data_IF_117214573027
#
_entry.id   IF_117214573027
#
_cell.length_a   1.000
_cell.length_b   1.000
_cell.length_c   1.000
_cell.angle_alpha   90.00
_cell.angle_beta   90.00
_cell.angle_gamma   90.00
#
_symmetry.space_group_name_H-M   'P 1'
#
loop_
_entity.id
_entity.type
_entity.pdbx_description
1 polymer ?
#
# COMPACT_ATOMS: atom_id res chain seq x y z
N UNK A 1 -13.39 15.52 -9.34
CA UNK A 1 -13.99 14.48 -8.58
C UNK A 1 -13.11 14.23 -7.72
N UNK A 2 -11.66 14.39 -8.29
CA UNK A 2 -9.94 13.69 -7.85
C UNK A 2 -10.20 13.90 -6.39
N UNK A 3 -10.30 15.04 -5.89
CA UNK A 3 -9.97 15.70 -4.49
C UNK A 3 -11.43 14.95 -3.54
N UNK A 4 -12.07 14.72 -3.63
CA UNK A 4 -13.42 14.09 -2.67
C UNK A 4 -12.85 13.17 -2.02
N UNK A 5 -12.39 11.98 -3.28
CA UNK A 5 -12.10 10.59 -3.20
C UNK A 5 -10.89 10.60 -2.25
N UNK A 6 -9.96 11.79 -2.77
CA UNK A 6 -8.82 11.79 -1.81
C UNK A 6 -8.70 12.25 -0.30
N UNK A 7 -9.78 12.88 0.03
CA UNK A 7 -9.82 13.31 1.37
C UNK A 7 -10.89 12.25 2.33
N UNK A 8 -11.56 11.53 1.30
CA UNK A 8 -12.01 10.35 1.93
C UNK A 8 -11.58 9.08 2.68
N UNK A 9 -10.46 9.24 1.59
CA UNK A 9 -9.62 7.85 1.57
C UNK A 9 -8.39 7.98 2.86
N UNK A 10 -7.82 9.33 2.97
CA UNK A 10 -7.11 9.94 4.04
C UNK A 10 -7.62 10.34 5.64
N UNK A 11 -9.41 10.71 5.25
CA UNK A 11 -9.73 10.37 6.77
C UNK A 11 -10.25 9.64 7.15
N UNK A 12 -10.45 7.96 6.10
CA UNK A 12 -10.13 6.88 6.93
C UNK A 12 -8.99 6.48 7.48
N UNK A 13 -7.80 7.05 6.46
CA UNK A 13 -6.63 6.17 7.35
C UNK A 13 -6.38 6.85 8.32
N UNK A 14 -6.82 8.40 9.10
CA UNK A 14 -6.90 8.83 10.47
C UNK A 14 -7.23 7.87 11.28
N UNK A 15 -8.56 7.80 11.27
CA UNK A 15 -9.21 6.67 12.30
C UNK A 15 -9.24 5.75 12.08
N UNK A 16 -8.47 4.93 11.39
CA UNK A 16 -7.66 3.69 11.36
C UNK A 16 -6.41 3.94 12.01
N UNK A 17 -5.92 4.47 12.07
CA UNK A 17 -4.48 4.71 12.43
C UNK A 17 -4.92 4.90 14.16
N UNK A 18 -6.04 6.16 14.82
CA UNK A 18 -6.13 6.48 15.85
C UNK A 18 -6.81 5.21 16.62
N UNK A 19 -8.15 4.19 15.73
CA UNK A 19 -8.56 3.34 16.26
C UNK A 19 -8.03 2.09 16.66
N UNK A 20 -6.70 1.72 15.93
CA UNK A 20 -5.97 0.90 16.22
C UNK A 20 -4.71 1.33 17.59
N UNK A 21 -4.68 2.72 17.50
CA UNK A 21 -3.54 2.91 18.58
C UNK A 21 -4.40 2.83 20.32
N UNK A 22 -5.58 3.61 19.93
CA UNK A 22 -6.52 2.54 21.41
C UNK A 22 -6.71 1.28 21.82
N UNK A 23 -6.72 0.41 20.69
CA UNK A 23 -6.62 -0.73 20.92
C UNK A 23 -5.12 -1.28 21.74
N UNK A 24 -4.30 -0.94 21.06
CA UNK A 24 -3.16 -1.44 21.53
C UNK A 24 -2.66 -0.76 22.55
N UNK A 25 -3.03 0.92 23.06
CA UNK A 25 -2.99 1.31 24.57
C UNK A 25 -3.07 0.86 25.74
N UNK A 26 -4.55 0.24 25.33
CA UNK A 26 -4.88 -0.84 26.46
C UNK A 26 -4.49 -1.98 26.33
N UNK A 27 -3.59 -2.54 25.85
CA UNK A 27 -2.74 -3.68 25.61
C UNK A 27 -1.17 -3.52 26.52
N UNK A 28 -1.12 -2.55 25.86
CA UNK A 28 0.62 -2.37 25.81
C UNK A 28 1.30 -1.12 25.39
N UNK A 29 2.04 -0.02 25.64
CA UNK A 29 3.06 0.93 25.40
C UNK A 29 2.42 0.80 23.86
N UNK A 30 2.28 2.03 23.59
CA UNK A 30 1.85 2.42 22.12
C UNK A 30 1.84 4.28 22.20
N UNK A 31 2.32 4.69 20.74
CA UNK A 31 2.40 5.82 20.75
C UNK A 31 2.49 6.15 18.98
N UNK A 32 1.50 7.06 19.11
CA UNK A 32 1.46 8.06 17.56
C UNK A 32 2.68 8.53 17.08
N UNK A 33 3.43 8.58 16.08
CA UNK A 33 4.04 9.40 15.11
C UNK A 33 3.81 10.15 14.29
N UNK A 34 3.69 11.79 15.06
CA UNK A 34 3.18 12.77 13.93
C UNK A 34 3.66 13.29 12.79
N UNK A 35 3.46 13.20 11.42
CA UNK A 35 4.01 13.37 10.72
C UNK A 35 3.23 14.56 9.84
N UNK A 36 3.89 15.21 8.27
CA UNK A 36 2.63 15.54 7.12
C UNK A 36 1.45 15.07 7.07
N UNK A 37 1.74 13.84 6.65
CA UNK A 37 0.75 13.14 6.30
C UNK A 37 -0.51 12.73 7.37
N UNK A 38 -0.03 12.80 8.77
CA UNK A 38 -1.48 12.50 9.98
C UNK A 38 -1.91 13.95 10.06
N UNK A 39 -1.49 14.84 9.92
CA UNK A 39 -2.02 16.42 10.23
C UNK A 39 -3.03 16.94 8.34
N UNK A 40 -2.52 16.10 7.42
CA UNK A 40 -3.40 16.05 6.75
C UNK A 40 -4.02 15.15 6.12
N UNK A 41 -4.42 14.26 6.96
CA UNK A 41 -5.53 13.06 7.19
C UNK A 41 -6.56 13.55 8.60
N UNK A 42 -5.57 14.19 9.92
CA UNK A 42 -7.00 14.60 10.66
C UNK A 42 -7.55 16.43 10.00
N UNK A 43 -7.05 16.93 9.17
CA UNK A 43 -8.27 18.00 8.33
C UNK A 43 -9.04 16.89 7.69
N UNK A 44 -8.60 16.68 6.69
CA UNK A 44 -9.62 15.37 5.95
C UNK A 44 -10.90 15.04 6.80
N UNK A 45 -10.06 14.31 7.77
CA UNK A 45 -11.20 13.80 9.17
C UNK A 45 -12.06 15.25 9.46
N UNK A 46 -11.95 16.03 9.79
CA UNK A 46 -12.37 17.64 9.94
C UNK A 46 -13.25 18.17 9.50
N UNK A 47 -13.56 17.54 8.04
CA UNK A 47 -14.46 17.95 7.05
C UNK A 47 -15.23 17.10 6.72
N UNK A 48 -15.47 15.87 7.58
CA UNK A 48 -16.58 14.65 7.47
C UNK A 48 -17.54 15.35 8.58
N UNK A 49 -19.11 15.03 7.48
CA UNK A 49 -20.60 15.07 8.79
C UNK A 49 -19.61 13.91 10.06
N UNK A 50 -20.82 14.17 10.64
CA UNK A 50 -21.11 13.17 12.19
C UNK A 50 -21.33 11.90 11.41
N UNK A 51 -22.33 11.58 10.81
CA UNK A 51 -22.69 10.22 10.28
C UNK A 51 -21.49 9.58 9.92
N UNK A 52 -20.89 10.59 9.09
CA UNK A 52 -19.55 9.70 8.46
C UNK A 52 -18.54 9.82 9.22
N UNK A 53 -18.19 10.35 9.97
CA UNK A 53 -17.23 10.16 11.62
C UNK A 53 -17.69 8.80 12.09
N UNK A 54 -18.95 8.71 12.36
CA UNK A 54 -19.25 7.35 13.01
C UNK A 54 -19.07 5.92 12.45
N UNK A 55 -19.69 6.14 11.27
CA UNK A 55 -19.29 4.99 9.98
C UNK A 55 -17.98 4.62 10.25
N UNK A 56 -17.14 5.29 9.73
CA UNK A 56 -15.73 5.31 9.57
C UNK A 56 -15.47 4.62 10.65
N UNK A 57 -15.27 5.39 11.93
CA UNK A 57 -14.92 5.24 13.36
C UNK A 57 -15.88 3.13 13.51
N UNK A 58 -16.88 2.81 13.04
CA UNK A 58 -17.22 1.80 13.77
C UNK A 58 -16.36 0.68 12.68
N UNK A 59 -16.16 1.05 11.44
CA UNK A 59 -15.51 0.44 10.25
C UNK A 59 -14.08 0.05 10.76
N UNK A 60 -13.56 0.90 11.63
CA UNK A 60 -12.17 0.82 11.94
C UNK A 60 -12.03 0.18 12.63
N UNK A 61 -12.95 0.03 13.77
CA UNK A 61 -12.58 -0.23 15.11
C UNK A 61 -13.43 -2.20 14.90
N UNK A 62 -13.92 -2.57 13.66
CA UNK A 62 -14.47 -3.36 13.31
C UNK A 62 -13.77 -4.72 12.76
N UNK A 63 -12.20 -4.28 12.47
CA UNK A 63 -11.05 -4.84 12.15
C UNK A 63 -9.85 -4.96 13.16
N UNK A 64 -10.33 -4.84 13.83
CA UNK A 64 -9.03 -4.89 15.14
C UNK A 64 -8.65 -5.92 15.59
N UNK A 65 -10.03 -6.80 16.10
CA UNK A 65 -9.71 -8.24 16.30
C UNK A 65 -8.62 -9.45 15.56
N UNK A 66 -9.28 -8.89 14.00
CA UNK A 66 -9.21 -9.61 12.84
C UNK A 66 -7.25 -9.39 12.87
N UNK A 67 -6.88 -8.40 13.09
CA UNK A 67 -5.75 -7.70 12.91
C UNK A 67 -4.82 -7.83 13.96
N UNK A 68 -5.19 -8.41 15.11
CA UNK A 68 -4.74 -8.83 16.18
C UNK A 68 -4.34 -10.22 15.89
N UNK A 69 -5.22 -11.01 15.79
CA UNK A 69 -5.60 -12.42 15.45
C UNK A 69 -4.47 -12.87 13.93
N UNK A 70 -4.06 -12.17 13.25
CA UNK A 70 -3.50 -12.14 12.32
C UNK A 70 -2.03 -11.95 12.70
N UNK A 71 -2.10 -10.98 13.53
CA UNK A 71 -0.25 -10.16 13.41
C UNK A 71 -0.12 -10.33 15.32
N UNK A 72 -0.33 -11.07 15.73
CA UNK A 72 0.00 -11.31 17.61
C UNK A 72 1.44 -10.41 17.87
N UNK A 73 2.68 -10.12 16.92
CA UNK A 73 3.23 -9.34 17.68
C UNK A 73 2.89 -7.88 18.02
N UNK A 74 1.74 -7.38 17.52
CA UNK A 74 1.56 -6.60 17.65
C UNK A 74 0.87 -6.08 19.45
N UNK A 75 0.24 -7.03 19.38
CA UNK A 75 -0.29 -7.26 21.08
C UNK A 75 0.56 -7.91 21.86
N UNK A 76 1.57 -8.37 21.44
CA UNK A 76 2.73 -9.29 22.53
C UNK A 76 3.45 -8.07 23.17
N UNK A 77 3.19 -7.96 24.50
CA UNK A 77 3.92 -7.35 25.16
C UNK A 77 5.22 -7.61 25.69
N UNK A 78 6.33 -7.09 25.19
CA UNK A 78 8.19 -7.28 25.62
C UNK A 78 8.29 -5.80 26.38
N UNK A 79 7.51 -5.07 27.02
CA UNK A 79 8.53 -3.46 27.57
C UNK A 79 8.34 -2.32 26.39
N UNK A 80 8.38 -2.79 25.17
CA UNK A 80 8.79 -1.87 24.25
C UNK A 80 7.77 -0.99 23.97
N UNK A 81 8.18 0.11 23.62
CA UNK A 81 6.89 0.99 22.74
C UNK A 81 6.57 0.53 21.37
N UNK A 82 5.07 0.62 20.89
CA UNK A 82 4.66 0.31 19.19
C UNK A 82 5.35 1.95 18.90
N UNK A 83 5.64 2.26 17.99
CA UNK A 83 5.62 3.37 17.16
C UNK A 83 4.26 3.32 15.93
N UNK A 84 3.23 4.25 15.86
CA UNK A 84 2.04 3.93 14.95
C UNK A 84 2.29 5.92 14.02
N UNK A 85 1.96 5.10 12.97
CA UNK A 85 2.26 6.78 12.15
C UNK A 85 1.37 6.14 10.35
N UNK A 86 1.09 7.24 9.91
CA UNK A 86 0.64 7.42 8.42
C UNK A 86 2.04 7.69 7.75
N UNK A 87 1.98 6.81 6.79
CA UNK A 87 3.09 7.50 5.79
C UNK A 87 3.00 7.80 4.83
N UNK A 88 4.71 8.95 4.94
CA UNK A 88 4.82 9.56 4.08
C UNK A 88 3.95 9.42 2.34
N UNK A 89 3.43 10.26 1.56
CA UNK A 89 2.72 10.32 0.01
C UNK A 89 4.45 9.93 -0.69
N UNK A 90 5.32 10.59 -0.12
CA UNK A 90 7.03 10.37 -1.19
C UNK A 90 7.10 9.27 -1.04
N UNK A 91 6.76 8.64 -0.22
CA UNK A 91 7.13 7.33 -0.54
C UNK A 91 6.22 5.90 -0.91
N UNK A 92 4.94 6.73 -1.72
CA UNK A 92 4.45 5.71 -2.77
C UNK A 92 5.09 6.14 -4.12
N UNK A 93 5.69 7.53 -4.36
CA UNK A 93 6.65 7.16 -5.48
C UNK A 93 8.25 6.32 -5.77
N UNK A 94 8.49 6.04 -4.52
CA UNK A 94 9.41 4.76 -4.25
C UNK A 94 9.26 3.50 -3.98
N UNK A 95 7.69 3.26 -4.16
CA UNK A 95 7.14 2.18 -4.80
C UNK A 95 6.74 1.33 -3.15
N UNK A 96 6.08 2.34 -1.96
CA UNK A 96 5.92 1.82 -0.82
C UNK A 96 4.21 1.95 -1.00
N UNK A 97 3.79 0.61 -0.43
CA UNK A 97 1.96 0.91 -0.76
C UNK A 97 1.42 0.86 0.16
N UNK A 98 1.95 1.54 1.81
CA UNK A 98 1.69 1.00 2.76
C UNK A 98 0.88 2.37 3.08
N UNK A 99 -0.16 2.61 4.09
CA UNK A 99 -0.88 3.85 4.29
C UNK A 99 -0.57 3.74 6.08
N UNK A 100 -0.65 2.89 7.14
CA UNK A 100 -0.41 2.74 8.34
C UNK A 100 1.13 1.78 8.26
N UNK A 101 2.14 2.28 9.45
CA UNK A 101 3.26 1.54 9.51
C UNK A 101 2.82 1.39 11.23
N UNK A 102 3.13 0.27 11.55
CA UNK A 102 3.59 -0.29 13.27
C UNK A 102 4.56 -0.92 13.26
N UNK A 103 5.93 -0.23 14.32
CA UNK A 103 6.94 -0.35 14.17
C UNK A 103 7.38 -0.63 15.74
N UNK A 104 8.33 -1.64 15.76
CA UNK A 104 8.79 -1.73 16.99
C UNK A 104 10.07 -1.90 17.06
N UNK A 105 10.89 -0.77 17.23
CA UNK A 105 12.56 -0.70 16.87
C UNK A 105 13.27 -1.43 18.11
N UNK A 106 12.75 -1.74 18.70
CA UNK A 106 13.85 -2.69 19.83
C UNK A 106 14.48 -3.94 18.98
N UNK A 107 13.24 -4.63 18.80
CA UNK A 107 13.15 -5.99 17.52
C UNK A 107 13.39 -5.83 16.16
N UNK A 108 13.72 -4.67 16.00
CA UNK A 108 13.92 -4.43 14.17
C UNK A 108 12.71 -5.06 13.31
N UNK A 109 11.33 -5.25 13.97
CA UNK A 109 9.94 -5.36 13.44
C UNK A 109 9.49 -4.32 13.15
N UNK A 110 8.38 -4.43 11.44
CA UNK A 110 7.38 -3.19 11.31
C UNK A 110 6.47 -4.20 10.14
N UNK A 111 5.01 -3.82 10.74
CA UNK A 111 4.02 -4.23 9.59
C UNK A 111 3.23 -2.98 9.04
N UNK A 112 3.57 -2.88 7.81
CA UNK A 112 2.41 -1.95 7.13
C UNK A 112 1.25 -2.54 6.57
N UNK A 113 -0.38 -1.32 6.99
CA UNK A 113 -1.29 -1.82 6.79
C UNK A 113 -1.86 -0.71 5.51
N UNK A 114 -2.33 -1.45 4.16
CA UNK A 114 -2.73 -0.80 3.14
C UNK A 114 -4.36 -0.76 3.36
N UNK A 115 -4.65 1.14 3.62
CA UNK A 115 -6.14 1.34 4.15
C UNK A 115 -7.40 1.51 3.13
N UNK A 116 -8.17 0.89 2.99
CA UNK A 116 -9.21 1.56 1.63
C UNK A 116 -10.28 1.43 1.35
N UNK A 117 -10.67 2.09 1.47
CA UNK A 117 -12.30 3.21 1.56
C UNK A 117 -12.98 3.03 0.70
N UNK A 118 -14.20 2.23 0.56
CA UNK A 118 -14.94 1.31 -0.13
C UNK A 118 -14.71 1.39 -1.62
N UNK A 119 -13.45 0.80 -1.83
CA UNK A 119 -12.24 0.04 -2.68
C UNK A 119 -12.31 -1.61 -2.55
N UNK A 120 -13.40 -2.07 -3.61
CA UNK A 120 -12.91 -3.74 -3.45
C UNK A 120 -11.37 -4.22 -4.49
N UNK A 121 -10.88 -3.02 -4.94
CA UNK A 121 -9.54 -3.43 -5.28
C UNK A 121 -8.48 -3.33 -4.14
N UNK A 122 -7.45 -4.56 -4.17
CA UNK A 122 -6.26 -4.06 -3.33
C UNK A 122 -5.28 -3.34 -4.40
N UNK A 123 -4.82 -2.23 -3.37
CA UNK A 123 -3.92 -1.64 -3.80
C UNK A 123 -2.15 -1.88 -4.12
N UNK A 124 -1.44 -2.44 -5.34
CA UNK A 124 -0.64 -3.00 -5.43
C UNK A 124 0.48 -2.32 -6.02
N UNK A 125 1.50 -2.60 -6.05
CA UNK A 125 2.52 -2.10 -6.27
C UNK A 125 2.54 -2.30 -7.60
N UNK A 126 3.14 -0.47 -8.02
CA UNK A 126 2.91 -0.22 -9.63
C UNK A 126 3.80 -0.54 -10.54
N UNK A 127 3.55 -1.46 -11.52
CA UNK A 127 4.45 -2.36 -12.36
C UNK A 127 4.40 -0.72 -13.74
N UNK A 128 5.54 -0.37 -14.15
CA UNK A 128 5.65 0.74 -14.62
C UNK A 128 6.87 0.85 -15.58
N UNK A 129 6.99 1.82 -16.91
CA UNK A 129 7.57 1.76 -17.67
C UNK A 129 9.39 2.05 -17.53
N UNK A 130 9.52 2.97 -16.28
CA UNK A 130 10.74 3.19 -15.74
C UNK A 130 11.01 2.44 -14.46
N UNK A 131 10.20 2.03 -13.70
CA UNK A 131 10.28 0.92 -12.37
C UNK A 131 11.06 -0.43 -12.19
N UNK A 132 12.10 0.06 -12.25
CA UNK A 132 13.17 -1.73 -12.56
C UNK A 132 12.11 -1.93 -10.59
N UNK A 133 11.17 -2.83 -10.49
CA UNK A 133 10.55 -3.51 -9.14
C UNK A 133 11.47 -4.66 -8.83
N UNK A 134 12.73 -4.73 -9.53
CA UNK A 134 13.24 -6.05 -8.94
C UNK A 134 14.14 -5.55 -8.01
N UNK A 135 15.32 -4.27 -8.94
CA UNK A 135 16.07 -3.19 -8.31
C UNK A 135 15.06 -2.48 -6.76
N UNK A 136 14.03 -2.31 -6.77
CA UNK A 136 13.70 -1.44 -5.74
C UNK A 136 13.23 -2.25 -4.38
N UNK A 137 12.67 -3.53 -5.14
CA UNK A 137 11.83 -4.28 -4.13
C UNK A 137 12.96 -5.46 -3.04
N UNK A 138 13.63 -6.06 -4.09
CA UNK A 138 14.97 -7.28 -3.38
C UNK A 138 16.06 -6.83 -3.85
N UNK A 139 16.39 -5.25 -4.16
CA UNK A 139 17.86 -4.88 -4.76
C UNK A 139 18.52 -6.08 -5.80
N UNK A 140 17.85 -6.80 -6.45
CA UNK A 140 18.40 -7.42 -7.76
C UNK A 140 17.49 -6.39 -9.09
N UNK A 141 18.32 -6.11 -9.89
CA UNK A 141 17.28 -5.11 -11.01
C UNK A 141 16.94 -6.75 -11.94
N UNK A 142 15.47 -5.99 -12.42
CA UNK A 142 14.87 -7.03 -13.29
C UNK A 142 15.76 -7.52 -14.49
N UNK A 143 15.51 -8.82 -15.43
CA UNK A 143 16.31 -9.50 -16.44
C UNK A 143 16.18 -8.41 -18.05
N UNK A 144 17.40 -8.44 -18.43
CA UNK A 144 16.63 -7.69 -19.94
C UNK A 144 15.31 -8.79 -20.66
N UNK A 145 15.17 -9.88 -19.98
CA UNK A 145 13.77 -10.69 -20.38
C UNK A 145 12.67 -10.07 -20.57
N UNK A 146 12.48 -9.64 -18.92
CA UNK A 146 11.59 -8.72 -18.47
C UNK A 146 11.04 -7.46 -19.14
N UNK A 147 12.31 -6.57 -19.51
CA UNK A 147 12.41 -5.41 -20.40
C UNK A 147 11.28 -5.81 -21.65
N UNK A 148 12.15 -6.60 -22.34
CA UNK A 148 11.74 -6.65 -23.83
C UNK A 148 10.06 -7.42 -23.95
N UNK A 149 10.14 -7.90 -22.81
CA UNK A 149 8.45 -8.46 -22.67
C UNK A 149 7.20 -7.67 -22.28
N UNK A 150 7.84 -6.18 -21.54
CA UNK A 150 6.86 -5.12 -21.07
C UNK A 150 6.69 -4.45 -22.17
N UNK A 151 8.40 -3.80 -22.76
CA UNK A 151 8.03 -2.99 -23.35
C UNK A 151 7.62 -2.57 -24.28
N UNK A 152 6.38 -3.56 -25.23
CA UNK A 152 5.89 -3.46 -26.27
C UNK A 152 4.78 -2.65 -25.71
N UNK A 153 4.32 -2.94 -24.64
CA UNK A 153 2.65 -2.98 -24.14
C UNK A 153 3.16 -1.78 -23.20
N UNK A 154 3.67 -0.93 -23.34
CA UNK A 154 4.38 0.60 -22.59
C UNK A 154 4.60 1.16 -24.04
N UNK A 155 4.59 1.08 -24.77
CA UNK A 155 4.94 1.40 -26.17
C UNK A 155 3.49 1.81 -26.89
N UNK A 156 2.76 0.33 -26.97
CA UNK A 156 1.13 0.52 -26.88
C UNK A 156 0.20 1.64 -26.46
N UNK A 157 0.64 1.30 -24.77
CA UNK A 157 0.10 2.81 -24.10
C UNK A 157 0.06 4.06 -24.08
N UNK A 158 1.55 4.55 -24.35
CA UNK A 158 1.82 5.53 -25.07
C UNK A 158 1.60 5.74 -26.43
N UNK A 159 1.48 5.11 -27.49
CA UNK A 159 0.65 5.12 -28.62
C UNK A 159 -0.77 5.95 -27.88
N UNK A 160 -1.22 5.12 -27.29
CA UNK A 160 -2.90 5.18 -27.57
C UNK A 160 -3.24 6.28 -26.93
N UNK A 161 -2.15 7.14 -25.66
CA UNK A 161 -2.28 7.95 -24.81
C UNK A 161 -2.15 9.21 -26.42
N UNK A 162 -1.09 8.94 -27.06
CA UNK A 162 -0.75 10.24 -28.10
C UNK A 162 -1.95 10.47 -28.72
N UNK A 163 -3.05 9.61 -28.85
CA UNK A 163 -4.31 9.72 -29.97
C UNK A 163 -4.95 10.26 -28.96
N UNK A 164 -5.13 10.33 -27.78
CA UNK A 164 -5.80 11.18 -27.12
C UNK A 164 -6.77 9.76 -26.51
N UNK A 165 -6.71 8.26 -26.67
CA UNK A 165 -7.44 7.68 -26.52
C UNK A 165 -7.34 7.34 -24.35
N UNK A 166 -9.04 7.34 -23.96
CA UNK A 166 -8.84 7.33 -22.33
C UNK A 166 -8.54 5.18 -22.09
N UNK A 167 -7.76 5.08 -21.33
CA UNK A 167 -7.36 3.87 -20.69
C UNK A 167 -8.66 3.32 -20.43
N UNK A 168 -9.77 3.99 -20.03
CA UNK A 168 -11.16 3.08 -20.09
C UNK A 168 -11.55 2.57 -21.07
N UNK A 169 -11.34 3.82 -22.78
CA UNK A 169 -12.11 3.52 -23.80
C UNK A 169 -11.03 2.41 -24.42
N UNK A 170 -9.70 1.70 -23.79
CA UNK A 170 -9.25 0.76 -24.67
C UNK A 170 -10.38 -0.74 -24.61
N UNK A 171 -10.15 -1.47 -25.44
CA UNK A 171 -11.10 -2.59 -25.64
C UNK A 171 -9.42 -3.73 -25.66
N UNK A 172 -10.16 -4.91 -24.90
CA UNK A 172 -9.56 -5.96 -24.83
C UNK A 172 -8.25 -6.04 -23.73
N UNK A 173 -8.48 -4.91 -22.66
CA UNK A 173 -7.16 -4.56 -21.63
C UNK A 173 -6.76 -6.28 -20.76
N UNK A 174 -7.40 -6.71 -21.26
CA UNK A 174 -7.09 -8.18 -19.99
C UNK A 174 -6.08 -8.81 -21.34
N UNK A 175 -6.42 -9.15 -22.06
CA UNK A 175 -5.36 -10.06 -23.40
C UNK A 175 -4.27 -8.81 -23.32
N UNK A 176 -4.28 -7.82 -23.89
CA UNK A 176 -3.31 -7.18 -24.28
C UNK A 176 -1.90 -6.38 -23.29
N UNK A 177 -2.90 -6.66 -22.03
CA UNK A 177 -1.84 -5.07 -20.92
C UNK A 177 -1.81 -5.71 -20.12
N UNK A 178 -3.42 -6.83 -19.19
CA UNK A 178 -3.07 -7.10 -17.64
C UNK A 178 -2.26 -8.47 -18.05
N UNK A 179 -2.76 -9.18 -18.55
CA UNK A 179 -2.48 -10.92 -18.66
C UNK A 179 -0.85 -10.68 -19.14
N UNK A 180 -0.49 -10.27 -20.23
CA UNK A 180 1.38 -10.44 -20.51
C UNK A 180 1.45 -9.51 -19.63
N UNK A 181 1.63 -8.30 -18.74
CA UNK A 181 2.78 -8.04 -17.74
C UNK A 181 2.37 -8.37 -16.53
N UNK A 182 1.32 -9.16 -16.05
CA UNK A 182 1.04 -10.48 -14.91
C UNK A 182 2.38 -11.71 -15.18
N UNK A 183 2.09 -11.96 -16.47
CA UNK A 183 2.71 -13.15 -16.91
C UNK A 183 4.22 -12.57 -16.77
N UNK A 184 4.72 -11.32 -17.42
CA UNK A 184 6.00 -11.05 -17.53
C UNK A 184 6.87 -10.76 -15.92
N UNK A 185 6.01 -10.41 -14.94
CA UNK A 185 5.83 -10.15 -13.95
C UNK A 185 6.42 -11.39 -13.18
N UNK A 186 5.13 -12.51 -12.88
CA UNK A 186 5.47 -13.56 -12.78
C UNK A 186 6.75 -14.38 -13.02
N UNK A 187 6.63 -14.61 -13.93
CA UNK A 187 8.19 -15.27 -14.58
C UNK A 187 9.21 -14.23 -14.22
N UNK A 188 9.26 -12.95 -13.87
CA UNK A 188 10.71 -12.41 -13.80
C UNK A 188 10.54 -13.08 -12.06
N UNK A 189 10.32 -12.94 -11.07
CA UNK A 189 9.97 -13.16 -10.14
C UNK A 189 10.69 -14.49 -9.98
N UNK A 190 10.05 -15.57 -10.94
CA UNK A 190 9.99 -17.16 -10.59
C UNK A 190 11.63 -17.46 -11.01
N UNK A 191 11.77 -16.75 -12.18
CA UNK A 191 13.42 -17.13 -12.30
C UNK A 191 14.41 -16.34 -11.37
N UNK A 192 14.04 -15.08 -10.62
CA UNK A 192 14.64 -14.67 -9.59
C UNK A 192 14.90 -15.31 -8.32
N UNK A 193 14.03 -15.72 -7.79
CA UNK A 193 12.99 -16.73 -6.56
C UNK A 193 14.07 -18.29 -6.71
N UNK A 194 14.21 -18.96 -8.06
CA UNK A 194 14.87 -19.59 -8.30
C UNK A 194 17.00 -19.88 -8.52
N UNK A 195 17.22 -18.90 -8.25
CA UNK A 195 18.51 -17.77 -8.44
C UNK A 195 18.74 -17.63 -6.71
N UNK A 196 17.85 -17.36 -5.96
CA UNK A 196 17.71 -16.72 -4.26
C UNK A 196 16.42 -16.88 -4.05
N UNK A 197 16.46 -17.88 -3.11
CA UNK A 197 15.27 -18.26 -2.13
C UNK A 197 15.16 -17.57 -1.22
N UNK A 198 15.78 -16.18 -1.11
CA UNK A 198 15.63 -15.25 -0.40
C UNK A 198 14.74 -14.51 -0.98
N UNK A 199 14.29 -14.27 -1.82
CA UNK A 199 13.80 -13.01 -2.33
C UNK A 199 12.27 -13.05 -1.67
N UNK A 200 11.46 -13.83 -1.78
CA UNK A 200 10.13 -13.90 -0.90
C UNK A 200 10.30 -13.04 -0.09
N UNK A 201 10.91 -13.09 1.31
CA UNK A 201 11.36 -12.25 2.24
C UNK A 201 11.44 -10.83 2.24
N UNK A 202 12.19 -10.51 0.82
CA UNK A 202 12.48 -9.25 0.98
C UNK A 202 11.06 -8.32 0.10
N UNK A 203 10.21 -8.91 -0.34
CA UNK A 203 8.93 -8.38 -1.03
C UNK A 203 7.92 -8.36 -0.19
#
# INVERSE_FOLDING_TARGET
MSNISNNQGRAYEYICLLSLNDAISSIRPSQIIYNSSYYASENAWNTLNDTEKYLYTLSAKSTIDTIFAMEPNIVENNNDTLNLYIQNDKHGEEADVRDIVVERKDIKWEIGFSIKHNHMAVKHSRIAKSLDFGAKWYNVPCSNTYWNEVKPIFDFLEYEKMKGTYFRDLTSKENQIYLPLLNAFIKEISTQVSKNSNIPRKM
#
